data_IF_022871039645
#
_entry.id   IF_022871039645
#
_cell.length_a   1.000
_cell.length_b   1.000
_cell.length_c   1.000
_cell.angle_alpha   90.00
_cell.angle_beta   90.00
_cell.angle_gamma   90.00
#
_symmetry.space_group_name_H-M   'P 1'
#
loop_
_entity.id
_entity.type
_entity.pdbx_description
1 polymer ?
#
# COMPACT_ATOMS: atom_id res chain seq x y z
N UNK A 1 -0.62 30.77 -24.33
CA UNK A 1 -1.49 32.19 -23.62
C UNK A 1 -2.90 31.48 -24.42
N UNK A 2 -4.24 31.59 -23.56
CA UNK A 2 -5.23 31.29 -24.16
C UNK A 2 -6.25 32.67 -24.65
N UNK A 3 -6.77 32.67 -26.21
CA UNK A 3 -7.58 34.19 -26.64
C UNK A 3 -8.23 33.92 -27.20
N UNK A 4 -9.63 34.05 -26.50
CA UNK A 4 -11.08 34.31 -26.46
C UNK A 4 -11.52 35.22 -27.61
N UNK A 5 -12.39 34.32 -28.37
CA UNK A 5 -12.73 35.27 -29.94
C UNK A 5 -13.99 35.38 -29.65
N UNK A 6 -14.94 34.40 -29.78
CA UNK A 6 -16.50 33.89 -29.15
C UNK A 6 -16.93 33.65 -28.58
N UNK A 7 -17.91 34.13 -27.91
CA UNK A 7 -19.20 33.84 -26.98
C UNK A 7 -20.29 34.13 -27.13
N UNK A 8 -21.10 32.66 -27.20
CA UNK A 8 -23.02 32.98 -27.57
C UNK A 8 -23.31 31.81 -26.81
N UNK A 9 -25.01 32.63 -26.69
CA UNK A 9 -24.92 31.65 -26.12
C UNK A 9 -27.17 31.87 -26.32
N UNK A 10 -27.96 30.99 -26.19
CA UNK A 10 -29.33 30.85 -26.08
C UNK A 10 -30.01 30.43 -24.93
N UNK A 11 -31.21 30.47 -24.76
CA UNK A 11 -32.32 30.00 -23.67
C UNK A 11 -31.27 29.75 -22.19
N UNK A 12 -30.13 30.94 -22.10
CA UNK A 12 -29.46 30.62 -20.78
C UNK A 12 -29.72 31.96 -19.84
N UNK A 13 -30.17 31.56 -18.86
CA UNK A 13 -30.57 32.49 -17.63
C UNK A 13 -31.90 33.58 -18.28
N UNK A 14 -32.15 34.63 -18.21
CA UNK A 14 -32.81 35.70 -18.73
C UNK A 14 -33.01 35.74 -20.48
N UNK A 15 -32.17 35.10 -21.12
CA UNK A 15 -31.46 35.68 -22.58
C UNK A 15 -32.85 34.18 -23.23
N UNK A 16 -33.72 34.98 -23.96
CA UNK A 16 -34.27 33.57 -25.13
C UNK A 16 -33.63 33.43 -26.10
N UNK A 17 -34.44 32.59 -26.62
CA UNK A 17 -34.34 31.26 -28.21
C UNK A 17 -33.34 32.34 -29.36
N UNK A 18 -33.08 33.75 -29.42
CA UNK A 18 -32.11 34.15 -30.25
C UNK A 18 -30.37 34.15 -29.88
N UNK A 19 -29.76 33.55 -30.31
CA UNK A 19 -28.34 33.89 -29.43
C UNK A 19 -27.81 35.21 -29.56
N UNK A 20 -27.37 35.04 -28.20
CA UNK A 20 -26.29 36.40 -27.95
C UNK A 20 -25.20 36.24 -27.92
N UNK A 21 -24.64 37.18 -29.00
CA UNK A 21 -23.11 36.66 -29.22
C UNK A 21 -22.45 38.24 -28.94
N UNK A 22 -21.30 37.48 -28.14
CA UNK A 22 -19.80 38.53 -27.96
C UNK A 22 -19.17 38.33 -28.50
N UNK A 23 -17.99 39.30 -29.33
CA UNK A 23 -16.96 39.26 -30.08
C UNK A 23 -16.01 40.05 -29.40
N UNK A 24 -15.00 39.07 -28.90
CA UNK A 24 -13.74 39.73 -28.51
C UNK A 24 -12.81 40.04 -28.80
N UNK A 25 -12.71 39.61 -30.34
CA UNK A 25 -11.67 40.19 -30.98
C UNK A 25 -11.42 41.64 -31.67
N UNK A 26 -12.97 42.28 -32.09
CA UNK A 26 -13.11 43.75 -32.71
C UNK A 26 -12.30 44.78 -31.71
N UNK A 27 -12.03 44.46 -31.00
CA UNK A 27 -11.28 46.15 -29.96
C UNK A 27 -10.22 45.06 -28.88
N UNK A 28 -9.15 45.41 -28.62
CA UNK A 28 -8.56 45.35 -27.27
C UNK A 28 -8.83 45.42 -25.95
N UNK A 29 -10.00 45.99 -25.71
CA UNK A 29 -10.91 46.38 -24.41
C UNK A 29 -12.42 46.37 -25.06
N UNK A 30 -13.09 45.46 -24.41
CA UNK A 30 -14.56 45.14 -24.88
C UNK A 30 -15.34 46.36 -23.61
N UNK A 31 -16.43 46.60 -23.30
CA UNK A 31 -16.99 47.84 -22.26
C UNK A 31 -18.18 47.16 -22.30
N UNK A 32 -18.78 46.90 -21.70
CA UNK A 32 -20.32 45.84 -21.39
C UNK A 32 -21.33 46.88 -20.36
N UNK A 33 -21.76 47.56 -21.67
CA UNK A 33 -22.66 48.66 -20.93
C UNK A 33 -24.60 47.93 -20.10
N UNK A 34 -24.85 48.94 -19.14
CA UNK A 34 -26.31 48.45 -19.48
C UNK A 34 -26.83 48.47 -18.20
N UNK A 35 -28.23 48.40 -18.12
CA UNK A 35 -28.74 48.90 -17.03
C UNK A 35 -28.90 47.21 -15.75
N UNK A 36 -29.72 48.04 -14.65
CA UNK A 36 -29.20 46.66 -13.80
C UNK A 36 -30.23 44.91 -14.21
N UNK A 37 -29.71 44.14 -13.98
CA UNK A 37 -30.48 43.68 -14.48
C UNK A 37 -30.73 42.88 -15.94
N UNK A 38 -29.80 43.65 -16.99
CA UNK A 38 -29.92 44.01 -18.37
C UNK A 38 -28.93 42.28 -18.96
N UNK A 39 -28.47 41.63 -18.04
CA UNK A 39 -27.72 40.48 -18.28
C UNK A 39 -25.98 40.56 -18.40
N UNK A 40 -25.53 41.50 -18.09
CA UNK A 40 -24.13 42.30 -18.01
C UNK A 40 -23.21 40.58 -17.53
N UNK A 41 -23.60 40.26 -16.43
CA UNK A 41 -22.80 38.72 -15.44
C UNK A 41 -23.08 37.61 -16.03
N UNK A 42 -23.75 37.88 -17.36
CA UNK A 42 -24.50 36.58 -17.88
C UNK A 42 -23.60 35.95 -18.47
N UNK A 43 -22.28 36.78 -19.55
CA UNK A 43 -21.42 36.84 -19.72
C UNK A 43 -20.28 35.69 -19.21
N UNK A 44 -19.88 36.16 -18.01
CA UNK A 44 -19.22 35.61 -17.45
C UNK A 44 -19.93 34.57 -16.39
N UNK A 45 -20.91 33.86 -16.26
CA UNK A 45 -21.61 33.06 -16.31
C UNK A 45 -21.44 31.80 -17.41
N UNK A 46 -21.93 32.43 -18.45
CA UNK A 46 -21.72 31.63 -19.48
C UNK A 46 -21.02 31.08 -20.27
N UNK A 47 -19.31 31.58 -19.75
CA UNK A 47 -18.14 31.97 -19.85
C UNK A 47 -17.59 30.78 -19.19
N UNK A 48 -17.98 30.30 -17.98
CA UNK A 48 -17.58 29.51 -16.96
C UNK A 48 -18.06 28.24 -17.11
N UNK A 49 -19.78 28.25 -17.19
CA UNK A 49 -20.68 27.60 -17.59
C UNK A 49 -20.41 26.26 -19.18
N UNK A 50 -19.50 27.32 -20.15
CA UNK A 50 -19.39 26.43 -21.04
C UNK A 50 -17.84 25.43 -20.96
N UNK A 51 -16.80 26.04 -20.64
CA UNK A 51 -15.23 25.81 -19.85
C UNK A 51 -15.62 24.35 -19.01
N UNK A 52 -16.19 25.30 -17.65
CA UNK A 52 -16.10 24.12 -16.65
C UNK A 52 -17.76 23.01 -16.56
N UNK A 53 -18.51 23.46 -16.94
CA UNK A 53 -20.29 22.78 -16.34
C UNK A 53 -20.49 23.88 -15.60
N UNK A 54 -20.07 24.64 -14.80
CA UNK A 54 -20.68 25.26 -13.69
C UNK A 54 -21.04 26.88 -13.88
N UNK A 55 -21.75 27.70 -13.58
CA UNK A 55 -21.49 28.80 -13.67
C UNK A 55 -21.10 29.60 -12.46
N UNK A 56 -20.20 31.04 -12.71
CA UNK A 56 -19.42 31.89 -12.16
C UNK A 56 -20.02 32.02 -10.41
N UNK A 57 -21.89 32.29 -10.67
CA UNK A 57 -22.42 32.64 -9.38
C UNK A 57 -22.69 31.35 -8.92
N UNK A 58 -23.30 31.72 -8.12
CA UNK A 58 -23.70 30.13 -7.21
C UNK A 58 -24.84 30.17 -7.18
N UNK A 59 -25.70 29.58 -8.79
CA UNK A 59 -26.58 29.11 -9.19
C UNK A 59 -27.13 27.94 -9.61
N UNK A 60 -27.78 26.90 -9.63
CA UNK A 60 -27.87 25.58 -9.56
C UNK A 60 -28.23 25.25 -11.05
N UNK A 61 -27.73 24.44 -11.86
CA UNK A 61 -27.22 24.10 -12.88
C UNK A 61 -29.35 23.86 -13.76
N UNK A 62 -30.27 23.52 -13.09
CA UNK A 62 -31.89 23.67 -13.71
C UNK A 62 -31.84 25.10 -13.84
N UNK A 63 -31.39 25.92 -12.54
CA UNK A 63 -31.70 27.42 -13.10
C UNK A 63 -31.19 28.24 -14.06
N UNK A 64 -29.95 27.51 -14.49
CA UNK A 64 -29.89 28.34 -16.31
C UNK A 64 -30.23 28.16 -17.39
N UNK A 65 -31.32 27.43 -17.31
CA UNK A 65 -32.21 27.31 -18.24
C UNK A 65 -33.07 28.50 -18.24
N UNK A 66 -33.32 29.07 -19.17
CA UNK A 66 -34.64 29.91 -19.76
C UNK A 66 -35.71 29.45 -18.79
N UNK A 67 -36.57 30.34 -17.70
CA UNK A 67 -37.74 30.19 -16.71
C UNK A 67 -39.34 30.13 -17.81
N UNK A 68 -39.10 30.40 -19.25
CA UNK A 68 -40.07 30.63 -20.55
C UNK A 68 -40.06 29.88 -21.61
N UNK A 69 -38.60 29.17 -21.84
CA UNK A 69 -38.17 28.25 -22.41
C UNK A 69 -38.69 27.18 -22.67
N UNK A 70 -37.45 26.75 -21.18
CA UNK A 70 -37.31 25.83 -20.60
C UNK A 70 -37.03 24.26 -21.26
N UNK A 71 -35.98 25.10 -22.34
CA UNK A 71 -35.66 23.65 -23.18
C UNK A 71 -34.03 24.70 -24.09
N UNK A 72 -33.51 23.68 -24.59
CA UNK A 72 -32.57 24.26 -26.19
C UNK A 72 -31.45 25.19 -25.10
N UNK A 73 -31.24 25.39 -23.84
CA UNK A 73 -30.23 25.76 -23.33
C UNK A 73 -28.65 25.61 -23.86
N UNK A 74 -28.02 26.43 -24.57
CA UNK A 74 -26.94 26.27 -25.32
C UNK A 74 -26.31 27.48 -25.16
N UNK A 75 -24.47 27.14 -24.56
CA UNK A 75 -23.28 28.27 -24.62
C UNK A 75 -22.58 27.54 -25.39
N UNK A 76 -21.46 28.38 -26.72
CA UNK A 76 -20.31 28.06 -27.36
C UNK A 76 -19.56 29.26 -26.70
N UNK A 77 -18.31 28.71 -27.09
CA UNK A 77 -17.02 29.75 -26.50
C UNK A 77 -16.02 28.87 -27.76
N UNK A 78 -15.78 30.09 -28.57
CA UNK A 78 -14.88 29.89 -29.21
C UNK A 78 -13.35 30.39 -28.71
N UNK A 79 -12.05 29.67 -28.86
CA UNK A 79 -11.03 30.55 -27.97
C UNK A 79 -9.37 30.06 -29.28
N UNK A 80 -8.54 30.69 -29.15
CA UNK A 80 -7.20 29.60 -29.90
C UNK A 80 -6.25 29.48 -28.77
N UNK A 81 -5.40 28.92 -28.43
CA UNK A 81 -4.12 28.66 -27.84
C UNK A 81 -3.03 27.87 -29.25
N UNK A 82 -2.37 29.36 -29.21
CA UNK A 82 -1.13 29.49 -30.27
C UNK A 82 -2.06 29.12 -31.74
N UNK A 83 -1.25 28.52 -32.28
CA UNK A 83 -2.07 28.33 -33.73
C UNK A 83 -3.50 27.14 -34.01
N UNK A 84 -3.84 26.84 -32.38
CA UNK A 84 -4.80 25.68 -32.68
C UNK A 84 -6.43 26.49 -32.22
N UNK A 85 -7.09 26.06 -32.86
CA UNK A 85 -8.67 26.86 -32.63
C UNK A 85 -9.05 25.80 -31.77
N UNK A 86 -10.22 26.05 -31.10
CA UNK A 86 -10.45 25.46 -30.01
C UNK A 86 -11.93 26.16 -30.33
N UNK A 87 -12.86 25.20 -29.81
CA UNK A 87 -14.99 25.50 -29.40
C UNK A 87 -15.15 24.74 -29.05
N UNK A 88 -15.71 25.33 -27.40
CA UNK A 88 -16.29 24.33 -26.46
C UNK A 88 -18.02 24.43 -26.77
N UNK A 89 -18.73 23.71 -27.24
CA UNK A 89 -20.19 23.69 -27.00
C UNK A 89 -20.75 22.97 -25.74
N UNK A 90 -21.88 23.72 -25.12
CA UNK A 90 -22.44 23.05 -23.88
C UNK A 90 -23.84 23.51 -24.06
N UNK A 91 -24.78 22.18 -23.51
CA UNK A 91 -26.06 22.19 -23.89
C UNK A 91 -27.00 21.83 -22.26
N UNK A 92 -27.82 22.28 -21.65
CA UNK A 92 -28.69 21.43 -20.86
C UNK A 92 -30.19 21.72 -21.42
N UNK A 93 -31.13 20.12 -21.41
CA UNK A 93 -31.82 20.32 -21.89
C UNK A 93 -31.99 20.21 -23.57
N UNK A 94 -31.56 19.58 -24.88
CA UNK A 94 -30.64 18.36 -24.22
C UNK A 94 -29.64 18.51 -23.74
N UNK A 95 -28.74 17.91 -23.08
CA UNK A 95 -27.47 17.53 -22.25
C UNK A 95 -26.41 17.14 -23.51
N UNK A 96 -25.77 18.29 -23.79
CA UNK A 96 -24.69 18.50 -24.92
C UNK A 96 -23.15 18.77 -24.06
N UNK A 97 -22.32 18.40 -24.30
CA UNK A 97 -21.15 18.44 -24.10
C UNK A 97 -20.15 18.29 -25.33
N UNK A 98 -19.23 19.42 -26.33
CA UNK A 98 -18.45 18.83 -27.38
C UNK A 98 -17.41 19.75 -27.30
N UNK A 99 -16.71 18.73 -27.63
CA UNK A 99 -15.12 19.93 -27.70
C UNK A 99 -14.92 19.89 -29.30
N UNK A 100 -14.16 20.42 -29.89
CA UNK A 100 -13.87 21.12 -31.45
C UNK A 100 -12.63 21.79 -31.37
N UNK A 101 -11.44 20.43 -32.30
CA UNK A 101 -10.46 21.42 -32.69
C UNK A 101 -10.10 21.23 -34.32
N UNK A 102 -9.37 22.55 -34.55
CA UNK A 102 -9.55 22.72 -35.73
C UNK A 102 -11.03 22.57 -36.49
N UNK A 103 -12.08 23.04 -36.12
CA UNK A 103 -13.22 22.59 -36.77
C UNK A 103 -13.32 20.91 -36.66
N UNK A 104 -12.82 20.36 -36.22
CA UNK A 104 -13.23 18.50 -36.09
C UNK A 104 -13.39 18.26 -34.83
N UNK A 105 -14.61 17.67 -34.67
CA UNK A 105 -15.21 17.21 -33.00
C UNK A 105 -14.03 16.25 -32.62
N UNK A 106 -13.82 16.15 -31.23
CA UNK A 106 -12.98 14.97 -30.83
C UNK A 106 -14.00 14.21 -30.40
N UNK A 107 -13.74 13.10 -30.38
CA UNK A 107 -14.36 11.69 -30.20
C UNK A 107 -14.47 11.51 -28.63
N UNK A 108 -16.29 11.35 -28.55
CA UNK A 108 -16.77 12.18 -27.13
C UNK A 108 -17.56 10.56 -26.96
N UNK A 109 -16.74 9.76 -26.98
CA UNK A 109 -16.86 8.32 -26.53
C UNK A 109 -16.10 7.63 -24.98
N UNK A 110 -15.97 9.18 -24.30
CA UNK A 110 -15.61 9.10 -22.65
C UNK A 110 -17.10 9.41 -22.15
N UNK A 111 -17.11 8.86 -21.15
CA UNK A 111 -17.70 9.80 -19.83
C UNK A 111 -17.37 11.59 -19.93
N UNK A 112 -18.48 12.18 -19.58
CA UNK A 112 -18.67 13.57 -19.43
C UNK A 112 -17.91 14.16 -18.64
N UNK A 113 -17.59 13.65 -17.54
CA UNK A 113 -16.61 13.80 -16.39
C UNK A 113 -15.02 13.86 -17.11
N UNK A 114 -14.68 12.74 -17.81
CA UNK A 114 -13.31 12.50 -17.97
C UNK A 114 -12.73 13.40 -19.09
N UNK A 115 -14.14 14.05 -20.20
CA UNK A 115 -13.89 15.01 -21.20
C UNK A 115 -13.60 15.82 -20.46
N UNK A 116 -14.38 16.47 -18.87
CA UNK A 116 -14.38 17.44 -18.71
C UNK A 116 -12.53 17.66 -18.03
N UNK A 117 -12.43 16.60 -16.96
CA UNK A 117 -10.65 16.77 -16.78
C UNK A 117 -9.73 16.49 -17.98
N UNK A 118 -10.02 15.79 -19.26
CA UNK A 118 -9.30 16.27 -20.52
C UNK A 118 -9.46 17.33 -21.03
N UNK A 119 -10.36 18.19 -20.82
CA UNK A 119 -10.23 19.61 -21.33
C UNK A 119 -9.25 20.71 -20.58
N UNK A 120 -9.62 20.38 -18.84
CA UNK A 120 -9.08 21.05 -18.23
C UNK A 120 -7.55 20.92 -17.82
N UNK A 121 -7.11 19.48 -17.78
CA UNK A 121 -5.70 19.45 -17.84
C UNK A 121 -5.01 19.73 -19.14
N UNK A 122 -5.35 19.45 -20.23
CA UNK A 122 -4.89 19.31 -21.49
C UNK A 122 -5.04 20.38 -22.30
N UNK A 123 -6.05 21.36 -22.37
CA UNK A 123 -6.47 22.41 -22.84
C UNK A 123 -5.89 23.95 -22.33
N UNK A 124 -7.01 23.85 -21.53
CA UNK A 124 -6.98 24.39 -20.33
C UNK A 124 -6.07 25.04 -19.42
N UNK A 125 -5.08 24.10 -19.16
CA UNK A 125 -4.31 23.67 -18.03
C UNK A 125 -4.48 24.60 -16.87
N UNK A 126 -5.86 24.86 -16.30
CA UNK A 126 -6.15 25.41 -15.41
C UNK A 126 -8.11 25.28 -14.97
N UNK A 127 -7.71 24.41 -13.41
CA UNK A 127 -9.70 24.16 -13.44
C UNK A 127 -10.31 25.43 -12.61
N UNK A 128 -11.06 25.28 -12.58
CA UNK A 128 -12.45 26.05 -12.03
C UNK A 128 -11.83 27.42 -11.32
N UNK A 129 -11.61 27.07 -10.27
CA UNK A 129 -11.05 27.95 -8.79
C UNK A 129 -9.73 28.76 -9.88
N UNK A 130 -9.14 28.10 -10.16
CA UNK A 130 -7.66 28.87 -10.97
C UNK A 130 -8.15 29.87 -11.91
N UNK A 131 -9.22 29.19 -12.67
CA UNK A 131 -9.83 30.48 -13.73
C UNK A 131 -10.62 31.24 -13.06
N UNK A 132 -11.55 31.31 -12.29
CA UNK A 132 -11.99 32.25 -11.47
C UNK A 132 -11.28 33.09 -11.01
N UNK A 133 -10.24 33.12 -10.29
CA UNK A 133 -9.56 33.82 -9.51
C UNK A 133 -8.26 34.42 -10.38
N UNK A 134 -8.07 33.88 -11.73
CA UNK A 134 -6.98 34.59 -12.52
C UNK A 134 -7.73 35.79 -13.13
N UNK A 135 -8.49 34.93 -14.45
CA UNK A 135 -9.39 35.29 -15.07
C UNK A 135 -10.14 36.52 -15.09
N UNK A 136 -11.01 36.35 -14.11
CA UNK A 136 -12.45 36.45 -13.55
C UNK A 136 -12.17 37.41 -12.44
N UNK A 137 -11.60 39.05 -12.26
CA UNK A 137 -11.88 39.78 -11.53
C UNK A 137 -12.70 40.99 -11.03
N UNK A 138 -12.99 41.34 -10.17
CA UNK A 138 -13.60 42.16 -9.48
C UNK A 138 -15.16 42.26 -9.13
N UNK A 139 -15.89 41.08 -9.45
CA UNK A 139 -17.36 40.82 -9.13
C UNK A 139 -17.50 40.28 -7.30
N UNK A 140 -18.87 40.49 -7.21
CA UNK A 140 -19.26 40.46 -5.72
C UNK A 140 -18.88 39.38 -5.35
N UNK A 141 -18.88 38.31 -5.97
CA UNK A 141 -18.65 36.85 -5.64
C UNK A 141 -17.02 36.22 -5.82
N UNK A 142 -15.96 37.36 -6.11
CA UNK A 142 -14.62 36.99 -5.76
C UNK A 142 -14.13 37.29 -4.75
N UNK A 143 -13.21 36.21 -4.37
CA UNK A 143 -12.40 36.19 -2.83
C UNK A 143 -11.01 36.48 -3.13
N UNK A 144 -10.30 37.90 -3.25
CA UNK A 144 -9.03 37.88 -2.81
C UNK A 144 -8.16 36.48 -2.91
N UNK A 145 -7.47 36.48 -3.61
CA UNK A 145 -6.11 35.79 -3.72
C UNK A 145 -5.55 35.24 -2.33
N UNK A 146 -5.27 36.65 -1.00
CA UNK A 146 -5.18 36.35 0.01
C UNK A 146 -5.94 36.00 1.29
N UNK A 147 -6.67 36.22 0.53
CA UNK A 147 -8.23 35.95 1.58
C UNK A 147 -8.85 34.16 1.18
N UNK A 148 -7.95 33.48 0.38
CA UNK A 148 -7.75 32.10 -0.08
C UNK A 148 -7.26 31.42 1.25
N UNK A 149 -7.66 30.05 1.39
CA UNK A 149 -7.25 29.04 2.90
C UNK A 149 -5.09 28.78 1.70
N UNK A 150 -4.54 28.28 2.76
CA UNK A 150 -3.32 28.47 2.64
C UNK A 150 -3.06 27.03 1.10
N UNK A 151 -4.52 26.29 1.40
CA UNK A 151 -4.58 24.86 0.26
C UNK A 151 -5.49 25.44 -1.15
N UNK A 152 -6.00 26.56 -1.08
CA UNK A 152 -6.32 27.13 -2.27
C UNK A 152 -5.50 27.92 -3.31
N UNK A 153 -4.79 28.74 -2.34
CA UNK A 153 -3.65 29.50 -3.06
C UNK A 153 -2.38 28.73 -3.64
N UNK A 154 -1.92 27.52 -2.85
CA UNK A 154 -1.30 26.75 -3.78
C UNK A 154 -1.58 25.97 -4.71
N UNK A 155 -3.04 25.46 -4.88
CA UNK A 155 -3.37 24.83 -5.98
C UNK A 155 -3.35 25.85 -7.32
N UNK A 156 -4.07 27.41 -6.65
CA UNK A 156 -3.82 28.76 -7.75
C UNK A 156 -2.78 28.77 -8.67
N UNK A 157 -1.42 28.58 -7.68
CA UNK A 157 -0.12 29.01 -7.72
C UNK A 157 0.41 27.59 -8.86
N UNK A 158 0.44 26.34 -7.98
CA UNK A 158 0.55 25.35 -9.13
C UNK A 158 -0.23 25.10 -10.57
N UNK A 159 -1.53 25.12 -10.65
CA UNK A 159 -1.86 25.41 -12.10
C UNK A 159 -1.13 26.99 -12.82
N UNK A 160 -1.46 28.13 -12.19
CA UNK A 160 -0.79 28.73 -13.28
C UNK A 160 0.80 29.12 -13.21
N UNK A 161 1.38 28.24 -12.64
CA UNK A 161 2.92 27.80 -13.17
C UNK A 161 3.08 26.31 -14.00
N UNK A 162 2.52 25.73 -13.83
CA UNK A 162 2.14 24.11 -14.59
C UNK A 162 3.20 23.11 -13.87
N UNK A 163 3.39 23.39 -12.44
CA UNK A 163 4.05 22.54 -11.35
C UNK A 163 3.15 21.86 -10.81
N UNK A 164 1.56 21.52 -11.30
CA UNK A 164 1.17 20.18 -10.31
C UNK A 164 2.08 18.83 -10.37
N UNK A 165 2.64 18.41 -11.47
CA UNK A 165 3.62 17.61 -11.65
C UNK A 165 4.34 16.57 -9.69
N UNK A 166 4.93 18.55 -10.15
CA UNK A 166 5.94 18.18 -8.59
C UNK A 166 4.51 17.76 -7.11
N UNK A 167 3.56 17.93 -7.39
CA UNK A 167 2.50 17.87 -5.88
C UNK A 167 2.21 16.13 -6.25
N UNK A 168 1.69 15.99 -7.79
CA UNK A 168 1.06 14.57 -7.96
C UNK A 168 2.62 13.51 -7.87
N UNK A 169 3.77 14.23 -8.31
CA UNK A 169 5.21 13.05 -7.62
C UNK A 169 5.65 12.98 -6.09
N UNK A 170 4.65 14.60 -5.09
CA UNK A 170 5.23 13.73 -4.08
C UNK A 170 3.91 13.02 -3.26
N UNK A 171 2.73 13.09 -3.96
CA UNK A 171 1.66 11.94 -3.44
C UNK A 171 2.28 10.50 -3.37
N UNK A 172 2.63 10.77 -4.63
CA UNK A 172 3.15 9.33 -5.31
C UNK A 172 4.29 8.32 -4.19
N UNK A 173 4.98 9.74 -4.19
CA UNK A 173 6.44 9.33 -3.37
C UNK A 173 5.76 8.49 -1.97
N UNK A 174 4.84 9.91 -1.34
CA UNK A 174 4.47 9.33 0.27
C UNK A 174 3.70 7.74 0.43
N UNK A 175 3.04 8.04 -0.59
CA UNK A 175 2.29 6.11 -0.94
C UNK A 175 3.53 4.80 -1.20
N UNK A 176 4.38 5.75 -1.62
CA UNK A 176 5.72 4.43 -2.14
C UNK A 176 6.45 4.46 -0.36
N UNK A 177 6.63 5.28 0.29
CA UNK A 177 7.08 5.39 1.53
C UNK A 177 6.18 5.12 2.63
N UNK A 178 5.06 4.92 2.73
CA UNK A 178 4.18 4.12 3.58
C UNK A 178 4.16 3.07 3.44
N UNK A 179 3.81 2.25 2.40
CA UNK A 179 3.89 0.80 1.84
C UNK A 179 5.56 0.50 2.00
N UNK A 180 6.53 1.01 1.74
CA UNK A 180 8.43 0.31 2.58
C UNK A 180 7.95 0.44 3.96
N UNK A 181 7.46 1.61 4.61
CA UNK A 181 7.22 1.37 6.13
C UNK A 181 6.21 0.17 6.88
N UNK A 182 5.44 -0.07 5.92
CA UNK A 182 4.91 -1.16 6.38
C UNK A 182 5.88 -2.43 6.09
N UNK A 183 6.33 -2.44 4.81
CA UNK A 183 6.85 -3.59 4.87
C UNK A 183 8.40 -4.05 6.05
N UNK A 184 9.27 -3.33 5.89
CA UNK A 184 10.14 -3.07 7.05
C UNK A 184 9.40 -3.16 7.89
N UNK A 185 8.40 -2.78 8.90
CA UNK A 185 7.74 -3.26 9.88
C UNK A 185 7.40 -4.91 10.01
N UNK A 186 6.63 -5.21 8.75
CA UNK A 186 6.43 -6.71 8.61
C UNK A 186 8.30 -7.53 8.93
N UNK A 187 9.06 -7.43 8.42
CA UNK A 187 10.11 -7.63 8.10
C UNK A 187 10.97 -7.60 9.89
N UNK A 188 10.85 -6.38 10.48
CA UNK A 188 11.31 -6.34 11.73
C UNK A 188 10.39 -7.50 12.69
N UNK A 189 8.90 -7.50 12.56
CA UNK A 189 8.45 -8.70 13.06
C UNK A 189 9.08 -10.15 13.28
N UNK A 190 9.10 -10.00 11.79
CA UNK A 190 9.27 -11.61 11.40
C UNK A 190 10.96 -12.14 11.51
N UNK A 191 11.87 -11.00 12.05
CA UNK A 191 12.89 -10.91 12.49
C UNK A 191 12.92 -11.29 14.22
N UNK A 192 12.25 -10.77 15.20
CA UNK A 192 11.76 -10.90 16.26
C UNK A 192 11.65 -12.21 16.60
N UNK A 193 10.18 -12.66 15.50
CA UNK A 193 9.96 -14.19 15.90
C UNK A 193 11.10 -14.96 15.36
N UNK A 194 11.92 -14.47 14.80
CA UNK A 194 12.80 -15.56 14.56
C UNK A 194 13.70 -15.69 15.52
N UNK A 195 14.48 -14.85 16.39
CA UNK A 195 14.99 -14.53 17.34
C UNK A 195 14.53 -15.18 18.79
N UNK A 196 13.10 -14.94 18.94
CA UNK A 196 12.74 -15.85 19.67
C UNK A 196 12.83 -17.34 19.52
N UNK A 197 12.45 -18.05 18.56
CA UNK A 197 13.02 -19.14 17.84
C UNK A 197 13.99 -19.30 18.53
N UNK A 198 15.05 -18.81 17.77
CA UNK A 198 16.08 -19.25 18.08
C UNK A 198 16.90 -19.43 19.76
N UNK A 199 16.65 -18.21 20.16
CA UNK A 199 16.21 -18.95 22.08
C UNK A 199 15.62 -19.82 22.49
N UNK A 200 14.31 -20.16 22.19
CA UNK A 200 13.92 -21.44 22.60
C UNK A 200 14.63 -22.31 22.13
N UNK A 201 15.18 -22.89 21.03
CA UNK A 201 15.92 -23.79 20.55
C UNK A 201 17.24 -23.78 21.32
N UNK A 202 17.76 -22.56 21.85
CA UNK A 202 18.81 -22.49 22.42
C UNK A 202 18.79 -23.17 23.90
N UNK A 203 17.62 -22.85 24.48
CA UNK A 203 16.97 -23.43 25.68
C UNK A 203 16.92 -24.89 26.16
N UNK A 204 16.16 -25.09 25.12
CA UNK A 204 15.89 -26.81 24.68
C UNK A 204 17.33 -27.63 24.73
N UNK A 205 18.33 -27.30 23.83
CA UNK A 205 19.30 -27.79 23.52
C UNK A 205 20.12 -27.97 25.14
N UNK A 206 20.57 -26.62 26.13
CA UNK A 206 21.05 -27.08 27.41
C UNK A 206 19.93 -27.64 27.71
N UNK A 207 19.18 -27.64 27.95
CA UNK A 207 17.83 -28.44 28.54
C UNK A 207 18.65 -29.76 28.70
N UNK A 208 18.04 -30.30 27.46
CA UNK A 208 18.74 -31.92 26.46
C UNK A 208 20.06 -32.23 27.11
N UNK A 209 21.19 -31.33 27.15
CA UNK A 209 22.66 -31.72 27.40
C UNK A 209 22.60 -31.95 28.95
N UNK A 210 22.34 -30.87 30.00
CA UNK A 210 21.74 -31.25 30.95
C UNK A 210 21.56 -32.45 31.13
N UNK A 211 20.06 -32.77 31.09
CA UNK A 211 19.24 -34.25 30.67
C UNK A 211 20.34 -35.55 30.54
N UNK A 212 20.92 -34.84 29.57
CA UNK A 212 22.32 -36.00 29.39
C UNK A 212 23.16 -36.43 30.14
N UNK A 213 23.77 -35.46 30.26
CA UNK A 213 24.73 -35.52 31.81
C UNK A 213 24.26 -35.98 32.84
N UNK A 214 23.08 -35.68 33.51
CA UNK A 214 22.56 -36.30 34.81
C UNK A 214 22.59 -38.11 34.36
N UNK A 215 21.75 -38.56 33.21
CA UNK A 215 21.41 -40.08 32.75
C UNK A 215 23.02 -40.57 32.44
N UNK A 216 23.99 -39.95 32.09
CA UNK A 216 25.50 -40.40 32.41
C UNK A 216 25.87 -40.27 33.70
N UNK A 217 25.65 -39.50 35.26
CA UNK A 217 26.15 -39.29 35.95
C UNK A 217 25.48 -40.58 36.94
N UNK A 218 23.82 -40.71 36.24
CA UNK A 218 23.20 -42.17 36.55
C UNK A 218 23.96 -43.62 36.84
N UNK A 219 23.52 -43.65 35.48
CA UNK A 219 24.86 -44.63 34.49
C UNK A 219 26.04 -45.02 35.38
N UNK A 220 26.78 -44.21 35.21
CA UNK A 220 27.88 -44.30 35.75
C UNK A 220 28.26 -44.47 37.68
N UNK A 221 27.45 -44.12 38.04
CA UNK A 221 26.72 -44.63 39.56
C UNK A 221 26.26 -46.07 39.57
N UNK A 222 25.33 -46.42 39.07
CA UNK A 222 24.98 -47.73 38.90
C UNK A 222 25.82 -48.74 38.14
N UNK A 223 26.55 -48.34 37.00
CA UNK A 223 28.05 -49.14 36.83
C UNK A 223 29.16 -48.85 37.77
N UNK A 224 29.18 -48.15 38.67
CA UNK A 224 30.08 -48.42 39.89
C UNK A 224 29.69 -49.41 41.05
N UNK A 225 28.26 -49.21 40.99
CA UNK A 225 27.32 -50.22 42.05
C UNK A 225 27.67 -51.79 41.66
N UNK A 226 27.37 -51.47 40.54
CA UNK A 226 27.48 -52.83 40.10
C UNK A 226 29.05 -53.83 39.75
N UNK A 227 29.95 -52.84 39.68
CA UNK A 227 31.11 -52.89 40.10
C UNK A 227 31.72 -53.54 41.26
N UNK A 228 30.77 -52.83 42.39
CA UNK A 228 31.28 -53.30 43.48
C UNK A 228 30.37 -54.63 43.88
N UNK A 229 29.32 -54.82 43.17
CA UNK A 229 28.61 -55.78 43.60
C UNK A 229 29.18 -57.22 42.76
N UNK A 230 30.00 -57.55 41.78
CA UNK A 230 30.84 -58.01 41.36
C UNK A 230 32.17 -58.55 41.65
N UNK A 231 32.77 -56.97 42.60
CA UNK A 231 33.55 -57.38 43.29
C UNK A 231 33.91 -58.52 44.61
N UNK A 232 32.44 -58.14 45.32
CA UNK A 232 31.91 -58.79 46.23
C UNK A 232 31.49 -60.21 45.79
N UNK A 233 31.01 -60.69 44.91
CA UNK A 233 30.40 -61.88 44.32
C UNK A 233 31.84 -62.59 44.09
N UNK A 234 32.94 -62.11 43.25
CA UNK A 234 34.16 -62.63 43.14
C UNK A 234 34.64 -63.15 44.36
N UNK A 235 34.99 -61.93 45.46
CA UNK A 235 35.42 -62.21 46.69
C UNK A 235 34.60 -63.51 47.26
N UNK A 236 33.67 -63.22 47.79
CA UNK A 236 32.62 -64.45 48.15
C UNK A 236 32.95 -65.73 47.19
N UNK A 237 32.93 -65.91 46.03
CA UNK A 237 33.60 -66.99 45.18
C UNK A 237 34.15 -67.62 45.19
N UNK A 238 35.41 -66.59 46.10
CA UNK A 238 37.12 -66.96 46.08
C UNK A 238 36.78 -67.67 47.63
N UNK A 239 36.27 -67.45 48.19
CA UNK A 239 36.10 -67.86 49.30
C UNK A 239 35.71 -69.33 49.53
N UNK A 240 34.28 -69.09 48.40
CA UNK A 240 33.51 -70.85 48.03
C UNK A 240 34.75 -71.66 47.28
N UNK A 241 35.17 -71.53 46.27
CA UNK A 241 36.17 -71.63 45.27
C UNK A 241 36.88 -73.03 46.04
N UNK A 242 37.56 -72.49 47.43
CA UNK A 242 38.48 -73.58 47.48
C UNK A 242 38.07 -74.78 48.04
N UNK A 243 36.41 -75.24 49.06
CA UNK A 243 35.75 -75.71 49.38
C UNK A 243 35.25 -76.49 48.20
N UNK A 244 34.55 -75.80 46.74
CA UNK A 244 34.27 -76.16 45.65
C UNK A 244 35.16 -76.35 44.79
N UNK A 245 36.40 -76.22 44.35
CA UNK A 245 37.52 -77.07 44.27
C UNK A 245 38.11 -78.45 44.55
N UNK A 246 37.46 -78.76 45.94
CA UNK A 246 37.19 -79.64 46.51
C UNK A 246 36.21 -80.58 45.97
N UNK A 247 35.30 -80.12 45.62
CA UNK A 247 33.99 -80.26 45.70
C UNK A 247 33.66 -80.57 44.22
N UNK A 248 34.35 -79.82 42.93
CA UNK A 248 34.23 -79.90 41.75
C UNK A 248 35.35 -81.12 41.43
N UNK A 249 35.45 -81.64 41.77
CA UNK A 249 36.66 -83.25 41.53
C UNK A 249 34.99 -84.02 41.39
N UNK A 250 34.09 -83.73 41.80
CA UNK A 250 32.52 -85.22 41.42
C UNK A 250 31.01 -84.16 40.91
N UNK A 251 31.11 -82.96 39.94
CA UNK A 251 30.49 -82.97 39.23
C UNK A 251 30.41 -81.88 38.82
N UNK A 252 30.05 -81.49 37.51
CA UNK A 252 28.97 -80.67 36.47
C UNK A 252 28.45 -79.38 36.83
N UNK A 253 28.85 -78.57 37.90
CA UNK A 253 28.15 -77.63 38.56
C UNK A 253 28.68 -75.74 37.94
N UNK A 254 29.37 -76.26 36.86
CA UNK A 254 30.08 -74.77 35.96
C UNK A 254 29.11 -74.11 34.96
N UNK A 255 28.17 -74.72 34.38
CA UNK A 255 27.32 -74.05 33.83
C UNK A 255 26.01 -73.30 33.72
N UNK A 256 26.47 -72.64 35.37
CA UNK A 256 24.82 -71.69 35.82
C UNK A 256 26.07 -69.98 35.54
N UNK A 257 27.48 -70.45 35.62
CA UNK A 257 28.34 -69.38 35.97
C UNK A 257 28.95 -68.63 34.72
N UNK A 258 28.67 -69.54 33.81
CA UNK A 258 28.92 -68.88 32.07
C UNK A 258 28.00 -67.89 31.48
N UNK A 259 26.40 -69.11 32.11
CA UNK A 259 25.32 -68.09 31.11
C UNK A 259 25.01 -66.41 32.20
N UNK A 260 25.68 -66.34 33.27
CA UNK A 260 25.38 -65.15 34.64
C UNK A 260 26.56 -64.40 33.70
N UNK A 261 27.52 -64.27 33.61
CA UNK A 261 28.86 -63.97 32.90
C UNK A 261 28.03 -63.05 31.52
N UNK A 262 27.68 -63.85 30.64
CA UNK A 262 26.96 -63.96 29.39
C UNK A 262 25.87 -62.89 29.25
N UNK A 263 24.94 -63.21 30.16
CA UNK A 263 23.96 -61.99 30.49
C UNK A 263 24.22 -60.32 31.43
N UNK A 264 25.43 -60.17 31.88
CA UNK A 264 25.98 -59.21 32.19
C UNK A 264 27.10 -58.81 30.86
N UNK A 265 28.13 -59.76 30.33
CA UNK A 265 28.00 -59.07 29.06
C UNK A 265 27.25 -58.41 27.65
N UNK A 266 26.20 -58.82 27.86
CA UNK A 266 24.91 -58.19 26.99
C UNK A 266 24.03 -56.88 27.87
N UNK A 267 24.28 -57.00 28.91
CA UNK A 267 23.97 -55.75 29.39
C UNK A 267 24.70 -54.75 29.37
N UNK A 268 26.50 -54.85 29.87
CA UNK A 268 27.50 -54.00 29.53
C UNK A 268 27.72 -53.42 27.93
N UNK A 269 27.43 -54.65 26.81
CA UNK A 269 26.80 -54.25 25.34
C UNK A 269 25.36 -52.77 25.20
N UNK A 270 24.79 -53.60 25.82
CA UNK A 270 23.45 -52.56 25.78
C UNK A 270 23.99 -50.99 26.24
N UNK A 271 23.84 -51.36 27.39
CA UNK A 271 24.91 -49.59 28.14
C UNK A 271 25.57 -48.98 27.20
N UNK A 272 26.64 -49.43 26.81
CA UNK A 272 27.27 -49.31 25.98
C UNK A 272 26.94 -48.44 24.28
N UNK A 273 25.66 -49.31 24.15
CA UNK A 273 25.07 -48.49 22.69
C UNK A 273 24.41 -47.67 22.96
N UNK A 274 23.52 -47.09 24.00
CA UNK A 274 22.76 -46.52 23.98
C UNK A 274 23.76 -44.97 24.17
N UNK A 275 24.93 -45.17 25.26
CA UNK A 275 26.12 -44.16 25.62
C UNK A 275 26.63 -43.44 23.88
N UNK A 276 26.81 -44.64 23.13
CA UNK A 276 27.00 -44.52 21.74
C UNK A 276 25.92 -43.30 20.81
N UNK A 277 24.83 -43.67 20.93
CA UNK A 277 23.49 -43.26 20.23
C UNK A 277 23.54 -42.00 20.86
N UNK A 278 23.20 -41.46 22.28
CA UNK A 278 23.53 -40.46 22.88
C UNK A 278 24.76 -39.47 22.27
N UNK A 279 25.76 -40.09 22.60
CA UNK A 279 26.53 -39.00 22.01
C UNK A 279 26.61 -38.86 20.24
N UNK A 280 26.02 -39.68 19.40
CA UNK A 280 25.98 -39.20 18.06
C UNK A 280 24.77 -38.51 17.71
N UNK A 281 23.61 -38.46 18.99
CA UNK A 281 22.82 -37.21 18.78
C UNK A 281 22.99 -36.18 18.86
N UNK A 282 23.97 -36.30 20.42
CA UNK A 282 24.53 -35.05 20.82
C UNK A 282 25.43 -34.25 19.97
N UNK A 283 26.64 -35.37 18.51
CA UNK A 283 26.79 -34.84 17.83
C UNK A 283 26.20 -33.98 16.47
N UNK A 284 25.65 -34.93 16.11
CA UNK A 284 24.27 -34.67 15.14
C UNK A 284 24.06 -33.12 15.86
N UNK A 285 23.35 -32.79 17.20
CA UNK A 285 22.79 -31.33 17.21
C UNK A 285 23.75 -30.36 17.64
N UNK A 286 25.00 -30.85 17.91
CA UNK A 286 25.78 -29.68 18.06
C UNK A 286 26.36 -29.28 16.68
N UNK A 287 26.39 -29.62 15.41
CA UNK A 287 26.99 -29.88 14.34
C UNK A 287 26.34 -29.05 13.17
N UNK A 288 25.09 -29.12 13.70
CA UNK A 288 23.61 -29.23 12.89
C UNK A 288 23.13 -27.75 13.38
N UNK A 289 23.07 -26.69 13.02
CA UNK A 289 22.57 -25.44 13.54
C UNK A 289 21.23 -24.86 13.16
N UNK A 290 20.75 -25.82 12.05
CA UNK A 290 19.45 -25.69 11.32
C UNK A 290 18.65 -26.58 11.28
N UNK A 291 17.78 -26.86 11.32
CA UNK A 291 16.46 -27.58 10.96
C UNK A 291 15.99 -27.91 9.91
N UNK A 292 15.99 -29.12 8.94
CA UNK A 292 15.86 -29.16 7.99
C UNK A 292 13.96 -28.52 7.63
#
# INVERSE_FOLDING_TARGET
MILFKTIKWRNFLSTGNQYTEVDFTKNKTNLIIGTNGAGKSTVLDALTFSLFGKPFRKINKPQLINSVNEKDCRVEVEFSIGNTEWKVVRGIKPAIFEIWRNDTALDQSAAALDQQKWLEQNVLKMNYKSFTQIVILGSSTFVPFMQLSAANRREVIEDLLDIKIFSSMNTLIKEKIRFMKEDIKVLELKKESFLDKVKMQEEFIRELENRGKDNIKDNKRKISDLDNEIEQYLSENEVVEEPLRALICEQDAITGYAEKLRKLGNLKGKISQKVSTITKEHKFFSENTVCP
#
